data_IF_741573929146
#
_entry.id   IF_741573929146
#
_cell.length_a   1.000
_cell.length_b   1.000
_cell.length_c   1.000
_cell.angle_alpha   90.00
_cell.angle_beta   90.00
_cell.angle_gamma   90.00
#
_symmetry.space_group_name_H-M   'P 1'
#
loop_
_entity.id
_entity.type
_entity.pdbx_description
1 polymer ?
#
# COMPACT_ATOMS: atom_id res chain seq x y z
N UNK A 1 13.61 -48.49 -53.89
CA UNK A 1 12.09 -47.56 -53.32
C UNK A 1 12.57 -46.61 -51.95
N UNK A 2 12.21 -45.17 -51.56
CA UNK A 2 11.30 -44.10 -50.96
C UNK A 2 12.21 -44.38 -49.19
N UNK A 3 13.62 -43.98 -49.33
CA UNK A 3 13.58 -42.41 -48.96
C UNK A 3 13.32 -41.77 -47.31
N UNK A 4 14.68 -41.48 -46.77
CA UNK A 4 14.29 -40.87 -45.59
C UNK A 4 14.31 -39.50 -46.32
N UNK A 5 13.63 -38.02 -45.83
CA UNK A 5 13.28 -36.52 -46.24
C UNK A 5 14.27 -36.19 -45.26
N UNK A 6 15.35 -35.62 -45.48
CA UNK A 6 16.02 -34.70 -44.50
C UNK A 6 15.36 -33.19 -45.16
N UNK A 7 15.15 -32.28 -44.12
CA UNK A 7 15.00 -30.90 -44.89
C UNK A 7 16.14 -29.84 -44.03
N UNK A 8 16.24 -29.55 -45.11
CA UNK A 8 17.70 -28.81 -45.23
C UNK A 8 17.40 -27.60 -44.19
N UNK A 9 18.48 -26.76 -42.90
CA UNK A 9 18.15 -25.49 -42.68
C UNK A 9 19.34 -24.48 -44.04
N UNK A 10 18.95 -23.55 -44.31
CA UNK A 10 19.55 -23.04 -45.20
C UNK A 10 20.82 -22.38 -45.25
N UNK A 11 22.01 -22.61 -45.46
CA UNK A 11 22.89 -21.74 -44.92
C UNK A 11 22.97 -20.63 -45.46
N UNK A 12 23.24 -19.60 -44.86
CA UNK A 12 23.67 -18.01 -45.08
C UNK A 12 24.84 -18.24 -45.48
N UNK A 13 24.72 -18.10 -46.88
CA UNK A 13 26.18 -17.33 -47.52
C UNK A 13 26.28 -15.94 -47.60
N UNK A 14 27.29 -15.88 -46.77
CA UNK A 14 28.04 -15.04 -46.53
C UNK A 14 29.23 -13.91 -47.49
N UNK A 15 29.35 -14.94 -48.87
CA UNK A 15 30.02 -14.44 -49.41
C UNK A 15 29.46 -13.91 -51.03
N UNK A 16 28.17 -13.91 -50.64
CA UNK A 16 27.17 -13.58 -52.04
C UNK A 16 26.74 -11.56 -51.72
N UNK A 17 26.93 -11.45 -50.75
CA UNK A 17 26.66 -9.48 -49.96
C UNK A 17 28.21 -9.31 -50.04
N UNK A 18 29.15 -9.51 -50.81
CA UNK A 18 30.12 -9.10 -50.98
C UNK A 18 30.19 -8.24 -52.22
N UNK A 19 29.75 -9.12 -53.54
CA UNK A 19 29.72 -8.27 -54.64
C UNK A 19 28.58 -7.17 -55.10
N UNK A 20 27.43 -7.19 -54.41
CA UNK A 20 26.36 -6.28 -54.44
C UNK A 20 26.76 -4.82 -54.12
N UNK A 21 28.00 -5.19 -53.12
CA UNK A 21 28.19 -3.50 -52.64
C UNK A 21 29.30 -2.90 -53.39
N UNK A 22 29.40 -3.68 -54.37
CA UNK A 22 30.99 -2.96 -55.29
C UNK A 22 29.85 -2.82 -56.42
N UNK A 23 28.55 -2.95 -57.13
CA UNK A 23 27.71 -2.26 -58.01
C UNK A 23 26.53 -1.50 -57.91
N UNK A 24 26.51 -1.04 -56.45
CA UNK A 24 25.68 -0.21 -55.80
C UNK A 24 25.88 1.00 -55.79
N UNK A 25 27.45 1.39 -56.08
CA UNK A 25 27.61 3.04 -56.50
C UNK A 25 27.44 4.02 -57.78
N UNK A 26 26.90 2.66 -58.90
CA UNK A 26 26.24 3.48 -59.88
C UNK A 26 24.94 3.03 -60.56
N UNK A 27 24.70 3.52 -59.61
CA UNK A 27 22.64 4.15 -60.18
C UNK A 27 21.97 4.55 -59.03
N UNK A 28 21.56 5.57 -59.53
CA UNK A 28 20.19 6.01 -58.60
C UNK A 28 18.89 5.05 -59.09
N UNK A 29 18.65 4.56 -58.41
CA UNK A 29 16.95 4.50 -57.99
C UNK A 29 16.43 3.77 -56.52
N UNK A 30 14.58 4.12 -56.78
CA UNK A 30 14.43 4.61 -55.14
C UNK A 30 14.03 3.21 -54.82
N UNK A 31 14.58 2.06 -54.75
CA UNK A 31 14.50 1.00 -54.25
C UNK A 31 14.61 0.02 -53.25
N UNK A 32 15.63 0.91 -52.68
CA UNK A 32 16.50 0.66 -50.98
C UNK A 32 15.39 0.91 -50.10
N UNK A 33 14.50 2.13 -49.93
CA UNK A 33 13.60 2.52 -49.26
C UNK A 33 12.67 1.40 -48.47
N UNK A 34 12.63 0.58 -49.68
CA UNK A 34 11.09 -0.57 -49.21
C UNK A 34 11.66 -1.74 -48.44
N UNK A 35 12.80 -2.03 -48.99
CA UNK A 35 13.10 -3.36 -48.08
C UNK A 35 13.91 -3.43 -47.01
N UNK A 36 14.55 -2.21 -46.13
CA UNK A 36 15.08 -1.85 -45.53
C UNK A 36 13.93 -1.30 -44.16
N UNK A 37 12.61 -0.67 -45.05
CA UNK A 37 11.60 -0.55 -44.31
C UNK A 37 10.88 -1.77 -43.57
N UNK A 38 10.69 -2.65 -44.55
CA UNK A 38 10.12 -4.02 -43.99
C UNK A 38 10.55 -5.04 -42.95
N UNK A 39 12.21 -4.82 -42.82
CA UNK A 39 12.84 -5.42 -41.83
C UNK A 39 13.07 -5.22 -40.64
N UNK A 40 13.26 -3.60 -40.69
CA UNK A 40 12.82 -2.28 -39.47
C UNK A 40 11.83 -2.56 -38.49
N UNK A 41 10.61 -2.80 -39.82
CA UNK A 41 8.96 -3.03 -39.25
C UNK A 41 8.84 -4.85 -38.52
N UNK A 42 9.74 -5.18 -38.73
CA UNK A 42 9.64 -7.00 -38.37
C UNK A 42 10.38 -7.22 -37.21
N UNK A 43 11.65 -6.38 -37.18
CA UNK A 43 12.29 -6.70 -35.69
C UNK A 43 11.64 -5.31 -34.80
N UNK A 44 11.08 -4.39 -35.27
CA UNK A 44 10.30 -3.42 -34.33
C UNK A 44 9.25 -3.84 -33.72
N UNK A 45 8.06 -4.69 -34.20
CA UNK A 45 7.60 -5.28 -33.95
C UNK A 45 7.47 -6.83 -32.99
N UNK A 46 8.49 -6.79 -32.09
CA UNK A 46 8.91 -7.84 -31.55
C UNK A 46 9.20 -7.56 -30.27
N UNK A 47 9.03 -5.89 -29.84
CA UNK A 47 8.60 -5.53 -28.98
C UNK A 47 7.39 -5.18 -28.91
N UNK A 48 6.74 -5.85 -28.27
CA UNK A 48 4.70 -6.05 -28.32
C UNK A 48 4.53 -4.42 -28.38
N UNK A 49 3.59 -4.35 -29.04
CA UNK A 49 2.64 -3.39 -28.80
C UNK A 49 1.81 -2.68 -26.92
N UNK A 50 1.62 -4.24 -26.13
CA UNK A 50 1.76 -4.08 -25.13
C UNK A 50 2.28 -3.73 -23.99
N UNK A 51 4.05 -3.68 -24.60
CA UNK A 51 5.32 -3.65 -23.71
C UNK A 51 5.29 -1.75 -23.70
N UNK A 52 5.20 -1.48 -25.10
CA UNK A 52 5.13 0.47 -25.19
C UNK A 52 3.74 0.76 -24.58
N UNK A 53 2.49 0.18 -24.37
CA UNK A 53 1.50 0.93 -24.33
C UNK A 53 1.75 0.40 -22.40
N UNK A 54 2.96 -0.68 -22.09
CA UNK A 54 2.69 -0.62 -20.91
C UNK A 54 4.15 0.61 -20.16
N UNK A 55 4.79 0.69 -20.84
CA UNK A 55 5.68 1.93 -20.92
C UNK A 55 5.71 3.13 -20.78
N UNK A 56 4.34 3.35 -21.30
CA UNK A 56 3.58 4.27 -21.72
C UNK A 56 2.60 4.63 -20.05
N UNK A 57 1.73 3.53 -20.11
CA UNK A 57 1.03 3.67 -18.57
C UNK A 57 2.25 3.79 -16.91
N UNK A 58 3.18 3.31 -17.41
CA UNK A 58 4.02 3.27 -16.15
C UNK A 58 4.69 4.55 -16.32
N UNK A 59 5.40 5.42 -17.21
CA UNK A 59 5.73 6.51 -17.75
C UNK A 59 4.57 7.60 -17.51
N UNK A 60 3.29 7.01 -17.13
CA UNK A 60 1.88 8.18 -17.27
C UNK A 60 2.10 8.24 -15.70
N UNK A 61 2.21 6.88 -14.82
CA UNK A 61 1.81 6.49 -13.46
C UNK A 61 3.02 7.78 -12.94
N UNK A 62 4.25 7.76 -13.30
CA UNK A 62 5.54 7.74 -12.63
C UNK A 62 4.81 9.45 -13.31
N UNK A 63 4.88 9.98 -14.23
CA UNK A 63 4.79 11.30 -15.05
C UNK A 63 3.87 12.12 -13.90
N UNK A 64 2.35 11.36 -13.79
CA UNK A 64 1.19 11.98 -12.84
C UNK A 64 1.73 11.93 -11.26
N UNK A 65 3.27 11.17 -10.92
CA UNK A 65 3.85 11.15 -9.65
C UNK A 65 4.72 12.89 -10.22
N UNK A 66 5.24 12.86 -10.78
CA UNK A 66 6.20 13.81 -11.30
C UNK A 66 5.44 15.58 -11.46
N UNK A 67 4.66 15.37 -11.93
CA UNK A 67 3.71 16.43 -12.71
C UNK A 67 3.23 17.14 -11.40
N UNK A 68 2.32 16.54 -10.61
CA UNK A 68 2.57 17.17 -8.80
C UNK A 68 3.46 17.41 -8.37
N UNK A 69 4.84 17.34 -8.46
CA UNK A 69 6.06 17.45 -7.90
C UNK A 69 6.70 19.02 -8.47
N UNK A 70 6.05 19.26 -9.67
CA UNK A 70 7.13 20.47 -10.77
C UNK A 70 6.07 21.62 -10.70
N UNK A 71 5.35 21.84 -10.00
CA UNK A 71 4.70 23.21 -10.08
C UNK A 71 4.68 24.69 -9.84
N UNK A 72 6.29 24.85 -9.46
CA UNK A 72 6.52 26.01 -9.31
C UNK A 72 7.58 27.09 -9.99
N UNK A 73 6.11 27.97 -10.73
CA UNK A 73 7.04 28.70 -11.91
C UNK A 73 7.62 29.81 -10.67
N UNK A 74 9.27 30.13 -10.81
CA UNK A 74 9.60 31.32 -10.27
C UNK A 74 8.93 32.53 -10.60
N UNK A 75 8.49 33.37 -9.36
CA UNK A 75 8.60 34.69 -9.27
C UNK A 75 9.20 35.14 -8.26
N UNK A 76 10.05 36.05 -8.95
CA UNK A 76 11.31 36.85 -7.99
C UNK A 76 10.78 37.90 -7.39
N UNK A 77 10.79 38.00 -5.98
CA UNK A 77 10.41 38.63 -5.09
C UNK A 77 11.56 39.32 -4.11
N UNK A 78 12.07 40.65 -4.35
CA UNK A 78 13.17 41.16 -3.64
C UNK A 78 12.96 40.96 -1.81
N UNK A 79 14.22 40.62 -1.75
CA UNK A 79 14.48 40.68 0.33
C UNK A 79 13.62 41.60 0.85
N UNK A 80 13.49 41.08 2.01
CA UNK A 80 12.99 41.69 3.15
C UNK A 80 13.61 41.25 3.98
N UNK A 81 13.82 41.26 5.42
CA UNK A 81 15.01 41.21 6.49
C UNK A 81 14.19 39.67 7.25
N UNK A 82 15.14 38.43 7.15
CA UNK A 82 14.57 37.14 8.37
C UNK A 82 14.36 37.69 10.21
N UNK A 83 13.13 37.51 9.80
CA UNK A 83 12.78 36.58 11.76
C UNK A 83 12.79 34.91 11.48
N UNK A 84 13.93 35.15 13.14
CA UNK A 84 13.74 33.16 13.28
C UNK A 84 12.55 32.76 13.84
N UNK A 85 11.72 32.04 13.29
CA UNK A 85 10.69 31.71 13.38
C UNK A 85 11.11 30.05 13.64
N UNK A 86 11.00 29.25 14.98
CA UNK A 86 11.28 27.87 14.87
C UNK A 86 10.70 26.83 13.97
N UNK A 87 10.34 25.85 13.35
CA UNK A 87 9.60 24.66 12.81
C UNK A 87 8.82 24.54 14.22
N UNK A 88 7.59 24.95 13.69
CA UNK A 88 6.21 24.91 14.27
C UNK A 88 6.15 23.16 14.36
N UNK A 89 6.31 22.88 16.12
CA UNK A 89 5.66 21.53 16.39
C UNK A 89 4.51 20.90 15.66
N UNK A 90 4.33 20.18 15.24
CA UNK A 90 3.29 19.15 14.46
C UNK A 90 2.85 18.74 15.19
N UNK A 91 1.29 19.20 15.24
CA UNK A 91 0.39 18.40 16.73
C UNK A 91 -0.59 17.48 16.01
N UNK A 92 -0.67 16.64 16.90
CA UNK A 92 -0.62 15.43 16.10
C UNK A 92 -2.69 15.28 15.86
N UNK A 93 -3.12 14.93 15.15
CA UNK A 93 -4.16 15.33 14.91
C UNK A 93 -4.95 14.20 16.07
N UNK A 94 -5.82 14.14 16.92
CA UNK A 94 -5.98 13.17 17.54
C UNK A 94 -6.70 11.70 16.81
N UNK A 95 -6.02 10.74 17.13
CA UNK A 95 -6.77 9.86 16.53
C UNK A 95 -8.07 9.26 17.16
N UNK A 96 -9.34 9.96 16.18
CA UNK A 96 -10.64 9.73 16.97
C UNK A 96 -10.41 8.32 17.68
N UNK A 97 -12.12 8.14 18.15
CA UNK A 97 -12.22 6.68 18.38
C UNK A 97 -12.56 6.00 16.95
N UNK A 98 -11.54 4.57 16.97
CA UNK A 98 -12.36 4.65 15.68
C UNK A 98 -13.13 4.02 15.01
N UNK A 99 -13.40 4.92 14.16
CA UNK A 99 -15.15 4.33 13.72
C UNK A 99 -14.69 2.67 13.17
N UNK A 100 -15.36 2.04 14.08
CA UNK A 100 -15.52 0.91 13.12
C UNK A 100 -16.38 0.72 12.10
N UNK A 101 -16.27 1.07 10.85
CA UNK A 101 -16.91 0.42 9.34
C UNK A 101 -17.48 -0.73 10.14
N UNK A 102 -19.07 -0.34 10.65
CA UNK A 102 -19.61 -1.79 10.79
C UNK A 102 -19.05 -2.67 9.10
N UNK A 103 -18.62 -4.19 9.47
CA UNK A 103 -17.86 -4.57 8.47
C UNK A 103 -18.85 -4.21 7.24
N UNK A 104 -17.99 -4.28 5.63
CA UNK A 104 -19.16 -3.53 4.74
C UNK A 104 -19.80 -4.60 4.06
N UNK A 105 -20.95 -4.25 4.36
CA UNK A 105 -22.10 -4.15 3.09
C UNK A 105 -21.87 -5.38 1.82
N UNK A 106 -21.75 -6.43 2.19
CA UNK A 106 -21.92 -7.53 1.26
C UNK A 106 -23.16 -8.73 1.98
N UNK A 107 -23.80 -9.09 1.38
CA UNK A 107 -24.60 -10.40 1.99
C UNK A 107 -23.55 -11.89 2.40
N UNK A 108 -23.93 -12.58 3.24
CA UNK A 108 -23.06 -13.56 4.03
C UNK A 108 -23.39 -14.71 3.19
N UNK A 109 -22.37 -15.43 2.15
CA UNK A 109 -22.97 -16.73 2.03
C UNK A 109 -23.16 -17.76 2.51
N UNK A 110 -23.90 -18.77 1.99
CA UNK A 110 -23.89 -20.36 2.50
C UNK A 110 -22.77 -20.81 2.65
N UNK A 111 -22.84 -21.74 3.77
CA UNK A 111 -21.26 -22.55 3.92
C UNK A 111 -20.09 -23.23 2.69
N UNK A 112 -21.25 -23.77 2.42
CA UNK A 112 -20.95 -24.86 0.63
C UNK A 112 -20.48 -23.60 -0.12
N UNK A 113 -20.92 -22.96 -0.31
CA UNK A 113 -20.66 -21.94 -1.46
C UNK A 113 -19.15 -21.11 -1.13
N UNK A 114 -19.19 -20.58 0.30
CA UNK A 114 -18.03 -20.00 1.01
C UNK A 114 -16.75 -21.12 0.43
N UNK A 115 -17.15 -22.34 1.42
CA UNK A 115 -15.73 -23.50 0.73
C UNK A 115 -15.73 -23.38 -0.96
N UNK A 116 -16.51 -23.55 -1.83
CA UNK A 116 -16.03 -23.52 -2.95
C UNK A 116 -15.38 -22.43 -3.50
N UNK A 117 -15.82 -21.35 -3.20
CA UNK A 117 -14.86 -20.17 -3.64
C UNK A 117 -13.64 -20.17 -2.84
N UNK A 118 -13.26 -20.45 -1.51
CA UNK A 118 -12.43 -20.72 -0.96
C UNK A 118 -11.05 -21.28 -1.87
N UNK A 119 -11.51 -22.60 -2.47
CA UNK A 119 -10.73 -23.72 -3.11
C UNK A 119 -10.59 -22.96 -4.63
N UNK A 120 -11.74 -22.26 -5.35
CA UNK A 120 -11.44 -21.87 -6.43
C UNK A 120 -10.37 -20.68 -6.18
N UNK A 121 -10.36 -19.64 -5.34
CA UNK A 121 -9.49 -18.79 -5.63
C UNK A 121 -8.08 -19.10 -5.11
N UNK A 122 -7.93 -20.07 -3.82
CA UNK A 122 -6.43 -20.97 -4.23
C UNK A 122 -5.87 -21.36 -5.79
N UNK A 123 -6.81 -22.04 -6.23
CA UNK A 123 -6.44 -22.53 -7.44
C UNK A 123 -5.76 -21.53 -8.75
N UNK A 124 -6.99 -20.54 -8.69
CA UNK A 124 -6.66 -19.28 -9.65
C UNK A 124 -5.16 -18.52 -9.27
N UNK A 125 -4.91 -18.63 -8.43
CA UNK A 125 -3.59 -18.24 -7.68
C UNK A 125 -2.41 -18.75 -7.42
N UNK A 126 -2.54 -20.55 -7.96
CA UNK A 126 -1.56 -21.45 -8.01
C UNK A 126 -1.21 -22.47 -6.69
N UNK A 127 -2.10 -22.03 -5.53
CA UNK A 127 -1.70 -22.48 -3.99
C UNK A 127 -2.54 -23.76 -3.86
N UNK A 128 -2.47 -24.37 -3.41
CA UNK A 128 -3.48 -25.49 -2.41
C UNK A 128 -3.93 -24.98 -1.27
N UNK A 129 -5.42 -25.52 -0.96
CA UNK A 129 -5.69 -25.06 0.15
C UNK A 129 -7.02 -24.37 0.22
N UNK A 130 -7.26 -23.87 0.83
CA UNK A 130 -8.33 -22.83 1.27
C UNK A 130 -8.20 -21.58 2.42
N UNK A 131 -6.97 -21.17 2.58
CA UNK A 131 -6.57 -20.04 3.06
C UNK A 131 -6.50 -18.93 2.79
N UNK A 132 -6.36 -17.78 3.69
CA UNK A 132 -6.66 -16.44 3.15
C UNK A 132 -5.46 -16.35 2.06
N UNK A 133 -5.50 -15.34 1.07
CA UNK A 133 -4.94 -15.18 -0.04
C UNK A 133 -3.67 -13.85 0.16
N UNK A 134 -4.43 -13.29 0.68
CA UNK A 134 -3.96 -11.90 1.29
C UNK A 134 -2.55 -11.59 1.58
N UNK A 135 -1.42 -11.10 1.75
CA UNK A 135 -0.29 -11.00 2.34
C UNK A 135 -0.32 -9.66 3.63
N UNK A 136 0.70 -10.07 4.37
CA UNK A 136 0.02 -9.38 5.86
C UNK A 136 1.82 -8.57 5.78
N UNK A 137 1.99 -7.66 5.95
CA UNK A 137 3.10 -6.62 5.87
C UNK A 137 3.65 -6.64 7.41
N UNK A 138 4.73 -6.63 7.35
CA UNK A 138 5.71 -6.88 9.01
C UNK A 138 6.29 -5.47 8.97
N UNK A 139 6.54 -5.35 10.20
CA UNK A 139 6.89 -3.76 10.99
C UNK A 139 8.15 -3.02 9.92
N UNK A 140 7.85 -2.14 10.13
CA UNK A 140 9.05 -1.26 9.45
C UNK A 140 10.46 -0.78 10.72
N UNK A 141 11.20 -1.14 10.52
CA UNK A 141 12.62 -1.21 11.36
C UNK A 141 13.71 -0.32 11.03
N UNK A 142 14.41 0.24 12.01
CA UNK A 142 15.74 0.90 11.78
C UNK A 142 16.40 0.17 10.13
N UNK A 143 16.71 -1.66 10.30
CA UNK A 143 17.61 -2.23 9.19
C UNK A 143 16.54 -2.21 7.86
N UNK A 144 14.96 -1.82 7.68
CA UNK A 144 14.31 -1.77 6.39
C UNK A 144 14.42 -0.36 6.30
N UNK A 145 14.93 0.84 7.03
CA UNK A 145 15.32 1.48 6.53
C UNK A 145 16.43 1.69 5.27
N UNK A 146 17.31 0.98 5.81
CA UNK A 146 18.37 0.67 4.61
C UNK A 146 18.28 -0.18 3.46
N UNK A 147 17.50 -1.13 3.51
CA UNK A 147 16.53 -1.70 2.44
C UNK A 147 16.51 -0.49 1.54
N UNK A 148 15.41 0.31 1.73
CA UNK A 148 14.90 1.21 0.85
C UNK A 148 16.00 1.87 -0.30
N UNK A 149 17.12 1.92 0.77
CA UNK A 149 18.23 2.59 0.09
C UNK A 149 19.35 1.52 -0.71
N UNK A 150 18.92 0.11 -0.82
CA UNK A 150 19.01 -1.26 -1.75
C UNK A 150 17.97 -1.46 -2.68
N UNK A 151 17.10 -1.43 -2.90
CA UNK A 151 15.61 -1.97 -3.41
C UNK A 151 14.74 -0.74 -4.08
N UNK A 152 13.81 -0.85 -5.18
CA UNK A 152 12.79 0.35 -5.18
C UNK A 152 11.79 -0.10 -4.60
N UNK A 153 11.19 0.96 -3.47
CA UNK A 153 9.61 0.66 -3.33
C UNK A 153 8.78 1.78 -3.54
N UNK A 154 7.80 1.50 -3.72
CA UNK A 154 6.40 2.58 -3.34
C UNK A 154 6.24 3.06 -1.66
N UNK A 155 5.67 3.94 -1.23
CA UNK A 155 5.08 4.45 -0.41
C UNK A 155 3.76 4.88 -0.31
N UNK A 156 2.49 4.80 0.47
CA UNK A 156 1.13 5.14 0.10
C UNK A 156 1.16 5.39 1.52
N UNK A 157 0.00 5.89 1.78
CA UNK A 157 -0.73 6.17 3.40
C UNK A 157 -1.30 5.19 4.13
N UNK A 158 -1.02 4.33 5.18
CA UNK A 158 -2.04 3.08 5.80
C UNK A 158 -3.09 3.90 6.27
N UNK A 159 -4.14 3.12 5.57
CA UNK A 159 -5.67 3.61 5.70
C UNK A 159 -6.30 3.10 6.88
N UNK A 160 -6.45 3.85 7.52
CA UNK A 160 -7.45 3.34 9.01
C UNK A 160 -8.90 2.64 8.42
N UNK A 161 -9.21 1.48 7.78
CA UNK A 161 -9.53 0.91 7.64
C UNK A 161 -10.28 -0.63 7.16
N UNK A 162 -11.31 -1.60 6.52
CA UNK A 162 -11.56 -2.52 6.49
C UNK A 162 -10.65 -2.97 5.21
N UNK A 163 -9.55 -3.90 5.20
CA UNK A 163 -8.95 -4.24 4.26
C UNK A 163 -9.72 -5.66 4.13
N UNK A 164 -9.94 -5.96 2.08
CA UNK A 164 -11.10 -6.69 1.90
C UNK A 164 -10.48 -6.97 0.81
N UNK A 165 -10.01 -8.68 0.09
CA UNK A 165 -9.91 -8.68 -1.12
C UNK A 165 -11.07 -8.72 -2.44
N UNK A 166 -11.18 -8.17 -3.32
CA UNK A 166 -12.17 -8.49 -4.12
C UNK A 166 -12.13 -9.16 -5.14
N UNK A 167 -13.34 -10.12 -5.46
CA UNK A 167 -12.71 -11.28 -6.17
C UNK A 167 -13.91 -11.22 -7.28
N UNK A 168 -13.96 -11.33 -8.77
CA UNK A 168 -14.69 -11.58 -9.67
C UNK A 168 -15.10 -12.46 -9.88
N UNK A 169 -16.54 -13.48 -10.52
CA UNK A 169 -16.65 -14.42 -11.10
C UNK A 169 -17.61 -14.17 -11.95
N UNK A 170 -17.42 -14.80 -12.81
CA UNK A 170 -18.45 -14.80 -14.04
C UNK A 170 -19.72 -16.32 -14.25
N UNK A 171 -20.71 -15.86 -13.68
CA UNK A 171 -21.46 -17.16 -13.39
C UNK A 171 -21.71 -17.53 -14.84
N UNK A 172 -22.97 -18.74 -14.85
CA UNK A 172 -22.49 -19.73 -16.44
C UNK A 172 -24.15 -18.98 -17.24
N UNK A 173 -24.20 -18.22 -16.34
CA UNK A 173 -25.52 -16.99 -16.95
C UNK A 173 -25.30 -15.90 -17.83
N UNK A 174 -23.72 -15.82 -17.49
CA UNK A 174 -23.23 -14.71 -18.18
C UNK A 174 -23.22 -13.26 -17.10
N UNK A 175 -24.01 -13.49 -15.92
CA UNK A 175 -23.65 -12.37 -15.14
C UNK A 175 -22.89 -12.31 -13.85
N UNK A 176 -22.03 -11.52 -13.57
CA UNK A 176 -20.49 -11.25 -13.09
C UNK A 176 -21.45 -11.14 -11.51
N UNK A 177 -20.33 -11.60 -10.70
CA UNK A 177 -20.54 -11.71 -9.14
C UNK A 177 -19.81 -11.57 -8.56
N UNK A 178 -19.55 -10.21 -7.71
CA UNK A 178 -18.39 -9.97 -7.03
C UNK A 178 -18.40 -10.19 -5.64
N UNK A 179 -17.43 -10.57 -5.14
CA UNK A 179 -17.32 -10.72 -3.23
C UNK A 179 -16.16 -9.98 -3.09
N UNK A 180 -16.33 -10.07 -1.23
CA UNK A 180 -15.62 -9.22 -0.77
C UNK A 180 -14.86 -10.52 0.08
N UNK A 181 -13.89 -10.34 0.30
CA UNK A 181 -12.92 -11.85 1.58
C UNK A 181 -11.97 -10.88 2.18
N UNK A 182 -12.79 -10.67 3.38
CA UNK A 182 -12.13 -10.40 4.58
C UNK A 182 -10.76 -11.03 5.45
N UNK A 183 -10.05 -10.68 6.29
CA UNK A 183 -9.05 -11.23 6.68
C UNK A 183 -8.78 -12.59 7.75
N UNK A 184 -10.56 -12.94 8.10
CA UNK A 184 -10.89 -14.20 8.46
C UNK A 184 -11.52 -15.16 7.38
N UNK A 185 -11.05 -15.04 5.96
CA UNK A 185 -11.59 -15.15 4.69
C UNK A 185 -12.42 -15.62 4.91
N UNK A 186 -14.00 -14.48 5.22
CA UNK A 186 -14.64 -14.80 5.22
C UNK A 186 -15.89 -13.65 3.42
N UNK A 187 -16.42 -14.38 2.86
CA UNK A 187 -17.08 -13.95 1.80
C UNK A 187 -17.76 -13.43 1.80
N UNK A 188 -18.38 -12.23 1.30
CA UNK A 188 -19.44 -11.52 1.11
C UNK A 188 -19.84 -11.27 0.09
N UNK A 189 -21.03 -11.70 -0.60
CA UNK A 189 -21.82 -11.03 -1.82
C UNK A 189 -21.90 -9.40 -1.95
N UNK A 190 -21.58 -8.94 -3.15
CA UNK A 190 -21.83 -7.52 -3.23
C UNK A 190 -22.68 -7.48 -4.65
N UNK A 191 -23.63 -6.97 -4.51
CA UNK A 191 -24.69 -6.37 -5.39
C UNK A 191 -24.26 -5.32 -6.29
N UNK A 192 -25.19 -5.23 -7.38
CA UNK A 192 -25.23 -3.84 -7.90
C UNK A 192 -23.47 -3.22 -8.55
N UNK A 193 -22.73 -4.05 -8.75
CA UNK A 193 -21.32 -4.02 -8.49
C UNK A 193 -20.87 -4.68 -9.79
N UNK A 194 -20.18 -4.52 -10.82
CA UNK A 194 -19.64 -5.14 -12.21
C UNK A 194 -18.31 -4.31 -12.67
N UNK A 195 -17.51 -5.27 -13.25
CA UNK A 195 -16.37 -5.17 -13.76
C UNK A 195 -16.03 -5.46 -14.97
N UNK A 196 -16.08 -4.52 -16.33
CA UNK A 196 -15.81 -4.94 -17.40
C UNK A 196 -14.59 -5.19 -17.59
N UNK A 197 -14.09 -5.61 -19.06
CA UNK A 197 -12.66 -5.54 -19.58
C UNK A 197 -12.29 -4.81 -20.30
N UNK A 198 -11.25 -4.39 -20.54
CA UNK A 198 -10.33 -3.66 -21.23
C UNK A 198 -11.04 -3.68 -22.69
N UNK A 199 -11.60 -2.56 -23.65
CA UNK A 199 -11.62 -2.14 -24.95
C UNK A 199 -13.46 -3.10 -24.84
N UNK A 200 -13.84 -3.59 -24.39
CA UNK A 200 -15.24 -4.46 -24.55
C UNK A 200 -16.34 -4.49 -23.10
N UNK A 201 -16.61 -3.22 -23.48
CA UNK A 201 -17.33 -2.77 -21.82
C UNK A 201 -18.64 -3.72 -21.24
N UNK A 202 -19.07 -4.40 -22.47
CA UNK A 202 -20.33 -5.63 -22.06
C UNK A 202 -19.52 -6.94 -21.15
N UNK A 203 -18.30 -7.13 -21.71
CA UNK A 203 -18.00 -8.55 -21.59
C UNK A 203 -16.89 -7.94 -20.25
N UNK A 204 -17.58 -8.90 -18.86
CA UNK A 204 -16.76 -9.04 -17.31
C UNK A 204 -15.78 -9.46 -16.97
N UNK A 205 -15.36 -9.23 -16.38
CA UNK A 205 -14.20 -10.15 -15.44
C UNK A 205 -14.86 -11.62 -14.70
N UNK A 206 -13.77 -12.58 -15.04
CA UNK A 206 -13.58 -14.02 -14.25
C UNK A 206 -12.38 -14.60 -13.57
N UNK A 207 -13.13 -14.52 -12.70
CA UNK A 207 -11.36 -14.87 -11.86
C UNK A 207 -10.68 -13.68 -11.61
N UNK A 208 -10.92 -12.35 -11.62
CA UNK A 208 -10.23 -11.57 -11.24
C UNK A 208 -9.92 -11.00 -9.49
N UNK A 209 -8.56 -10.96 -9.10
CA UNK A 209 -8.76 -11.47 -7.83
C UNK A 209 -8.05 -9.82 -7.15
N UNK A 210 -8.50 -8.63 -6.98
CA UNK A 210 -7.72 -7.27 -6.44
C UNK A 210 -7.40 -7.21 -5.01
N UNK A 211 -6.81 -6.66 -4.58
CA UNK A 211 -5.93 -6.14 -3.01
C UNK A 211 -6.55 -5.07 -2.82
N UNK A 212 -7.15 -4.59 -1.60
CA UNK A 212 -7.29 -3.44 -1.30
C UNK A 212 -7.93 -3.34 0.00
N UNK A 213 -8.81 -1.88 0.07
CA UNK A 213 -8.97 -1.41 1.49
C UNK A 213 -10.21 -0.37 1.58
N UNK A 214 -11.47 -0.96 2.56
CA UNK A 214 -12.88 -0.38 2.16
C UNK A 214 -12.43 1.27 3.61
N UNK A 215 -12.79 1.98 3.22
CA UNK A 215 -12.45 3.16 3.75
C UNK A 215 -14.01 4.09 4.01
N UNK A 216 -13.91 4.54 4.95
CA UNK A 216 -15.22 6.09 5.08
C UNK A 216 -14.76 7.31 4.93
N UNK A 217 -14.61 8.25 3.65
CA UNK A 217 -14.08 9.19 3.96
C UNK A 217 -15.68 10.15 4.05
N UNK A 218 -15.31 11.19 4.95
CA UNK A 218 -15.88 11.89 5.41
C UNK A 218 -15.83 13.12 4.17
N UNK A 219 -17.57 13.32 3.23
CA UNK A 219 -17.15 14.63 2.45
C UNK A 219 -17.89 16.07 3.73
N UNK A 220 -17.04 16.61 2.81
CA UNK A 220 -17.32 18.27 2.98
C UNK A 220 -19.18 18.49 3.39
N UNK A 221 -20.37 17.71 2.51
CA UNK A 221 -21.25 18.24 3.57
C UNK A 221 -21.40 17.30 4.67
N UNK A 222 -20.45 16.26 5.56
CA UNK A 222 -20.13 16.02 6.64
C UNK A 222 -20.98 14.19 6.22
N UNK A 223 -21.28 13.93 5.28
CA UNK A 223 -21.62 12.70 4.73
C UNK A 223 -20.73 11.77 4.61
N UNK A 224 -20.63 10.29 5.22
CA UNK A 224 -19.75 9.72 5.17
C UNK A 224 -20.03 8.65 3.49
N UNK A 225 -18.95 8.57 3.00
CA UNK A 225 -18.83 7.98 1.63
C UNK A 225 -18.11 6.78 1.70
N UNK A 226 -18.81 5.55 1.31
CA UNK A 226 -17.72 4.62 1.70
C UNK A 226 -16.97 4.26 0.38
N UNK A 227 -15.71 4.09 0.14
CA UNK A 227 -14.76 3.43 -0.98
C UNK A 227 -13.83 2.66 -0.95
N UNK A 228 -13.45 2.04 -2.08
CA UNK A 228 -12.77 1.00 -1.92
C UNK A 228 -11.54 1.47 -2.74
N UNK A 229 -10.28 1.14 -2.23
CA UNK A 229 -9.03 1.50 -2.40
C UNK A 229 -7.99 0.93 -2.84
N UNK A 230 -7.90 0.05 -4.00
CA UNK A 230 -7.65 -0.56 -4.75
C UNK A 230 -6.43 -0.51 -4.77
N UNK A 231 -5.30 -1.46 -4.23
CA UNK A 231 -3.61 -0.70 -4.05
C UNK A 231 -2.96 -2.13 -4.75
N UNK A 232 -3.05 -3.39 -5.24
CA UNK A 232 -2.47 -4.52 -5.86
C UNK A 232 -3.50 -5.53 -6.77
N UNK A 233 -3.08 -6.15 -7.33
CA UNK A 233 -3.88 -7.29 -8.65
C UNK A 233 -3.21 -8.48 -8.39
N UNK A 234 -3.87 -9.61 -8.04
CA UNK A 234 -3.17 -11.19 -7.77
C UNK A 234 -3.65 -12.10 -9.09
N UNK A 235 -4.65 -11.87 -9.32
CA UNK A 235 -4.72 -12.29 -10.78
C UNK A 235 -5.86 -11.70 -11.79
N UNK A 236 -5.41 -12.17 -12.90
CA UNK A 236 -6.47 -11.09 -13.97
C UNK A 236 -7.01 -12.65 -14.93
N UNK A 237 -8.40 -12.42 -14.99
CA UNK A 237 -8.92 -13.09 -15.75
C UNK A 237 -8.42 -14.58 -16.05
N UNK A 238 -8.55 -15.49 -14.90
CA UNK A 238 -8.14 -16.44 -14.76
C UNK A 238 -6.72 -16.74 -14.15
N UNK A 239 -5.81 -15.71 -14.25
CA UNK A 239 -4.25 -15.86 -15.06
C UNK A 239 -3.61 -15.55 -13.26
N UNK A 240 -3.33 -16.07 -12.41
CA UNK A 240 -2.32 -15.88 -11.47
C UNK A 240 -1.37 -15.09 -12.02
N UNK A 241 -0.73 -13.65 -11.39
CA UNK A 241 0.03 -12.56 -11.81
C UNK A 241 0.70 -12.17 -10.61
N UNK A 242 0.94 -13.27 -9.45
CA UNK A 242 1.68 -12.97 -8.48
C UNK A 242 3.04 -12.80 -8.44
N UNK A 243 3.50 -13.94 -9.42
CA UNK A 243 4.93 -13.36 -10.21
C UNK A 243 5.48 -11.86 -10.62
N UNK A 244 4.55 -11.34 -11.05
CA UNK A 244 4.98 -9.98 -11.79
C UNK A 244 5.41 -9.16 -10.82
N UNK A 245 6.09 -8.55 -11.27
CA UNK A 245 6.61 -6.69 -10.36
C UNK A 245 5.50 -6.26 -9.99
N UNK A 246 5.18 -5.48 -8.78
CA UNK A 246 4.31 -4.75 -8.40
C UNK A 246 3.73 -3.38 -9.59
N UNK A 247 5.00 -3.25 -10.32
CA UNK A 247 5.05 -2.14 -11.53
C UNK A 247 3.91 -2.29 -12.50
N UNK A 248 4.04 -4.06 -12.83
CA UNK A 248 3.36 -4.52 -13.55
C UNK A 248 1.49 -4.96 -13.28
N UNK A 249 1.90 -5.02 -12.12
CA UNK A 249 0.27 -5.80 -10.99
C UNK A 249 -0.72 -4.19 -11.32
N UNK A 250 -0.24 -3.18 -10.69
CA UNK A 250 -0.48 -1.67 -10.71
C UNK A 250 -0.67 -0.95 -12.28
N UNK A 251 0.03 -1.44 -12.94
CA UNK A 251 -0.56 -0.83 -13.89
C UNK A 251 -1.23 -1.42 -15.00
N UNK A 252 -1.69 -2.81 -14.77
CA UNK A 252 -2.97 -3.15 -15.16
C UNK A 252 -3.95 -3.02 -14.33
N UNK A 253 -3.92 -3.45 -12.90
CA UNK A 253 -5.26 -2.65 -12.18
C UNK A 253 -5.49 -1.38 -12.98
N UNK A 254 -5.01 -0.30 -12.91
CA UNK A 254 -5.31 0.95 -13.62
C UNK A 254 -5.67 0.70 -15.14
N UNK A 255 -5.00 0.41 -15.53
CA UNK A 255 -5.26 0.30 -17.25
C UNK A 255 -6.36 -0.57 -17.34
N UNK A 256 -6.87 -1.88 -16.75
CA UNK A 256 -7.49 -2.96 -17.38
C UNK A 256 -8.37 -3.28 -16.41
N UNK A 257 -8.62 -3.09 -15.13
CA UNK A 257 -9.57 -3.25 -14.41
C UNK A 257 -10.67 -1.79 -13.84
N UNK A 258 -9.62 -1.06 -13.22
CA UNK A 258 -10.39 0.17 -12.83
C UNK A 258 -10.60 1.49 -13.83
N UNK A 259 -9.71 1.83 -14.69
CA UNK A 259 -9.87 2.18 -16.29
C UNK A 259 -11.21 1.81 -16.43
N UNK A 260 -11.38 0.52 -17.46
CA UNK A 260 -12.61 -0.02 -17.67
C UNK A 260 -14.30 0.39 -16.95
N UNK A 261 -13.78 -0.02 -15.50
CA UNK A 261 -14.69 0.35 -14.69
C UNK A 261 -15.63 1.84 -14.50
N UNK A 262 -14.34 2.73 -14.82
CA UNK A 262 -14.39 4.22 -14.69
C UNK A 262 -15.17 4.94 -16.29
N UNK A 263 -15.33 4.19 -17.59
CA UNK A 263 -15.63 4.58 -18.44
C UNK A 263 -17.04 4.02 -18.89
N UNK A 264 -17.39 2.82 -18.14
CA UNK A 264 -18.77 2.12 -18.00
C UNK A 264 -19.48 2.86 -17.02
N UNK A 265 -18.69 3.48 -16.30
CA UNK A 265 -19.59 4.45 -15.49
C UNK A 265 -20.22 5.77 -16.04
N UNK A 266 -19.23 6.20 -16.75
CA UNK A 266 -19.60 7.47 -17.47
C UNK A 266 -21.04 7.06 -18.71
N UNK A 267 -21.44 6.11 -18.84
CA UNK A 267 -22.12 5.87 -20.24
C UNK A 267 -23.57 4.47 -18.92
N UNK A 268 -23.28 4.41 -17.81
CA UNK A 268 -24.33 3.64 -17.26
C UNK A 268 -25.30 5.19 -17.05
N UNK A 269 -26.48 4.38 -16.75
CA UNK A 269 -27.60 4.94 -16.17
C UNK A 269 -27.67 5.14 -14.75
N UNK A 270 -28.14 6.66 -14.16
CA UNK A 270 -28.02 6.94 -12.93
C UNK A 270 -28.37 6.07 -11.97
N UNK A 271 -29.42 5.07 -12.38
CA UNK A 271 -30.18 4.47 -11.32
C UNK A 271 -28.98 4.04 -10.60
N UNK A 272 -28.06 2.58 -12.16
CA UNK A 272 -27.10 1.99 -11.63
C UNK A 272 -26.13 2.14 -10.80
N UNK A 273 -25.21 3.96 -11.23
CA UNK A 273 -24.19 4.68 -10.27
C UNK A 273 -24.91 4.64 -9.21
N UNK A 274 -25.99 5.79 -8.45
CA UNK A 274 -26.46 5.53 -7.53
C UNK A 274 -26.54 4.31 -6.95
N UNK A 275 -27.07 2.94 -6.98
CA UNK A 275 -27.57 1.72 -6.53
C UNK A 275 -25.83 1.06 -5.80
N UNK A 276 -24.69 1.66 -6.60
CA UNK A 276 -23.25 0.74 -6.36
C UNK A 276 -22.98 1.01 -4.86
N UNK A 277 -22.58 0.29 -4.09
CA UNK A 277 -22.62 0.31 -2.29
C UNK A 277 -21.44 0.57 -2.20
N UNK A 278 -20.19 1.00 -3.02
CA UNK A 278 -19.20 2.09 -2.91
C UNK A 278 -18.60 2.21 -3.80
N UNK A 279 -17.81 3.91 -3.94
CA UNK A 279 -17.06 4.20 -4.78
C UNK A 279 -15.88 3.02 -4.86
N UNK A 280 -15.19 2.79 -6.29
CA UNK A 280 -13.93 2.12 -6.50
C UNK A 280 -13.05 3.08 -6.91
N UNK A 281 -11.58 3.12 -6.08
CA UNK A 281 -10.91 4.17 -6.90
C UNK A 281 -8.92 3.15 -6.43
N UNK A 282 -8.13 3.39 -7.57
CA UNK A 282 -7.19 3.30 -7.68
C UNK A 282 -6.15 4.10 -5.81
N UNK A 283 -5.90 3.14 -5.26
CA UNK A 283 -4.60 4.02 -4.02
C UNK A 283 -3.39 4.98 -5.26
N UNK A 284 -3.34 5.83 -4.56
CA UNK A 284 -2.24 6.96 -4.80
C UNK A 284 -1.09 6.14 -4.32
N UNK A 285 -0.08 6.29 -4.95
CA UNK A 285 1.32 5.68 -4.25
C UNK A 285 2.53 6.65 -4.98
N UNK A 286 3.20 6.93 -3.74
CA UNK A 286 3.99 7.65 -4.21
C UNK A 286 5.62 6.56 -4.51
N UNK A 287 6.60 7.55 -4.91
CA UNK A 287 8.07 6.43 -4.87
C UNK A 287 8.79 6.72 -3.28
N UNK A 288 9.22 5.46 -3.27
CA UNK A 288 9.92 5.53 -1.42
C UNK A 288 10.61 6.86 -0.93
N UNK A 289 10.76 7.75 -1.71
CA UNK A 289 12.10 8.81 -1.66
C UNK A 289 10.80 10.00 -1.76
N UNK A 290 9.30 10.08 -1.79
CA UNK A 290 8.31 10.75 -1.44
C UNK A 290 7.57 11.37 -0.12
N UNK A 291 8.66 10.69 0.91
CA UNK A 291 7.90 10.56 2.14
C UNK A 291 7.65 12.23 2.98
N UNK A 292 7.80 13.26 2.29
CA UNK A 292 8.10 14.85 2.61
C UNK A 292 6.56 14.51 1.92
N UNK A 293 6.00 14.42 0.92
CA UNK A 293 5.15 14.76 0.16
C UNK A 293 4.19 14.38 0.75
N UNK A 294 3.93 12.67 1.32
CA UNK A 294 3.33 11.97 2.15
C UNK A 294 2.87 12.65 3.25
N UNK A 295 3.74 13.46 3.98
CA UNK A 295 3.26 13.84 5.09
C UNK A 295 3.18 15.33 4.74
N UNK A 296 3.51 16.05 4.00
CA UNK A 296 2.83 17.31 4.00
C UNK A 296 1.64 17.75 2.99
N UNK A 297 1.71 16.67 1.64
CA UNK A 297 0.63 17.23 0.51
C UNK A 297 -0.64 16.07 0.53
N UNK A 298 -0.29 14.62 1.20
CA UNK A 298 -1.05 13.50 0.85
C UNK A 298 -1.88 13.17 2.28
N UNK A 299 -1.62 12.91 3.41
CA UNK A 299 -1.99 12.67 4.63
C UNK A 299 -3.21 13.52 5.02
N UNK A 300 -2.36 15.25 4.86
CA UNK A 300 -3.25 16.74 5.81
C UNK A 300 -4.14 16.42 4.77
N UNK A 301 -4.54 16.17 3.48
CA UNK A 301 -5.65 15.87 2.83
C UNK A 301 -6.40 14.53 2.78
N UNK A 302 -6.40 13.64 3.19
CA UNK A 302 -7.24 12.27 3.22
C UNK A 302 -8.49 12.61 3.74
N UNK A 303 -9.82 12.40 3.15
CA UNK A 303 -10.63 12.13 3.82
C UNK A 303 -11.53 10.69 4.86
N UNK A 304 -10.38 10.09 5.32
CA UNK A 304 -10.12 9.17 6.16
C UNK A 304 -9.16 8.76 7.28
N UNK A 305 -9.09 8.01 8.32
CA UNK A 305 -8.45 8.07 8.64
C UNK A 305 -6.84 7.47 8.29
N UNK A 306 -5.70 8.11 8.83
CA UNK A 306 -4.47 7.58 8.80
C UNK A 306 -3.56 7.41 9.57
N UNK A 307 -3.13 5.87 10.28
CA UNK A 307 -2.10 5.75 11.05
C UNK A 307 -0.54 5.28 10.82
N UNK A 308 -0.26 5.85 9.54
CA UNK A 308 0.90 5.60 8.58
C UNK A 308 1.31 5.14 7.81
N UNK A 309 2.43 4.58 7.24
CA UNK A 309 2.59 4.40 6.13
C UNK A 309 3.13 3.21 5.70
N UNK A 310 2.46 2.31 4.36
CA UNK A 310 2.31 1.43 3.56
C UNK A 310 3.75 1.49 2.40
N UNK A 311 4.80 0.51 2.66
CA UNK A 311 6.26 0.81 1.63
C UNK A 311 6.31 -0.89 1.07
N UNK A 312 6.21 -0.88 -0.05
CA UNK A 312 5.60 -2.25 -1.23
C UNK A 312 6.69 -2.30 -2.03
N UNK A 313 7.40 -3.13 -2.16
CA UNK A 313 8.20 -3.45 -3.02
C UNK A 313 8.13 -3.23 -4.82
N UNK A 314 7.92 -2.36 -5.35
CA UNK A 314 8.27 -2.05 -6.61
C UNK A 314 8.53 -3.40 -7.66
N UNK A 315 9.46 -4.21 -7.37
CA UNK A 315 9.91 -5.30 -8.30
C UNK A 315 9.79 -6.48 -7.35
N UNK A 316 9.43 -7.21 -6.46
CA UNK A 316 9.01 -8.15 -5.64
C UNK A 316 7.95 -8.75 -6.08
N UNK A 317 7.99 -10.19 -6.23
CA UNK A 317 6.57 -10.94 -6.25
C UNK A 317 5.21 -10.86 -5.25
N UNK A 318 4.37 -10.54 -5.60
CA UNK A 318 3.24 -10.39 -4.71
C UNK A 318 3.39 -12.03 -3.44
N UNK A 319 3.44 -12.44 -2.08
CA UNK A 319 3.76 -13.72 -1.05
C UNK A 319 2.17 -13.35 -0.74
N UNK A 320 1.71 -14.39 -0.63
CA UNK A 320 0.75 -14.94 0.17
C UNK A 320 1.04 -15.11 1.67
N UNK A 321 0.38 -14.45 3.01
CA UNK A 321 0.46 -14.78 4.25
C UNK A 321 1.60 -13.46 4.42
N UNK A 322 2.80 -13.75 5.42
CA UNK A 322 3.33 -13.00 5.39
C UNK A 322 4.84 -12.61 4.47
N UNK A 323 4.54 -10.96 3.94
CA UNK A 323 5.24 -10.44 2.75
C UNK A 323 6.35 -9.94 3.83
N UNK A 324 7.69 -9.81 3.83
CA UNK A 324 8.98 -9.48 4.22
C UNK A 324 9.28 -8.27 2.98
N UNK A 325 8.84 -8.16 2.29
CA UNK A 325 8.76 -7.25 0.82
C UNK A 325 7.69 -6.09 0.70
N UNK A 326 6.96 -5.73 1.88
CA UNK A 326 5.86 -5.28 2.40
C UNK A 326 6.12 -5.05 3.80
N UNK A 327 6.15 -3.52 4.32
CA UNK A 327 6.30 -2.62 5.28
C UNK A 327 5.20 -2.01 5.64
N UNK A 328 4.81 -2.15 6.71
CA UNK A 328 3.97 -1.03 7.58
C UNK A 328 5.05 0.01 8.72
N UNK A 329 4.92 1.07 8.17
CA UNK A 329 5.54 1.89 9.08
C UNK A 329 4.17 2.84 10.05
N UNK A 330 4.60 3.02 11.39
CA UNK A 330 3.67 3.38 12.30
C UNK A 330 4.81 4.46 13.29
N UNK A 331 4.24 5.74 13.70
CA UNK A 331 5.47 6.32 14.32
C UNK A 331 5.58 5.73 15.83
N UNK A 332 6.62 5.51 16.28
CA UNK A 332 6.99 4.76 17.74
C UNK A 332 5.89 5.09 18.62
N UNK A 333 5.70 6.98 18.79
CA UNK A 333 5.48 7.60 19.37
C UNK A 333 3.86 7.75 19.67
N UNK A 334 3.10 7.06 18.20
CA UNK A 334 2.24 7.06 18.39
C UNK A 334 1.42 5.47 18.62
N UNK A 335 2.20 4.35 18.90
CA UNK A 335 2.20 3.27 19.57
C UNK A 335 1.17 3.26 21.16
N UNK A 336 0.54 3.31 21.27
CA UNK A 336 -0.36 3.10 23.25
C UNK A 336 -0.45 1.58 23.36
N UNK A 337 -0.16 1.56 25.00
CA UNK A 337 -0.32 0.46 25.15
C UNK A 337 -1.58 0.40 26.52
N UNK A 338 -2.29 -0.53 26.70
CA UNK A 338 -3.00 -0.66 27.79
C UNK A 338 -2.75 -1.21 28.68
N UNK A 339 -3.02 -0.24 29.55
CA UNK A 339 -1.83 -1.09 31.22
C UNK A 339 -3.25 -0.86 32.28
N UNK A 340 -3.13 -1.76 33.41
CA UNK A 340 -3.95 -1.43 34.76
C UNK A 340 -2.92 -0.31 35.65
N UNK A 341 -3.68 0.28 35.87
CA UNK A 341 -3.10 1.97 36.61
C UNK A 341 -3.19 1.10 38.35
N UNK A 342 -2.47 1.32 39.00
CA UNK A 342 -2.35 1.58 40.37
C UNK A 342 -1.72 2.99 41.08
N UNK A 343 -2.48 3.59 41.82
CA UNK A 343 -1.54 4.58 43.04
C UNK A 343 -0.76 3.76 43.78
N UNK A 344 0.45 4.02 44.22
CA UNK A 344 1.29 3.66 45.05
C UNK A 344 1.93 4.95 45.96
N UNK A 345 2.05 5.22 47.32
CA UNK A 345 2.02 6.65 47.59
C UNK A 345 3.67 6.49 47.92
N UNK A 346 4.13 7.93 48.15
CA UNK A 346 5.57 7.83 47.94
C UNK A 346 6.57 7.38 49.33
N UNK A 347 7.36 6.54 49.15
CA UNK A 347 8.02 5.93 49.91
C UNK A 347 8.46 6.71 51.27
N UNK A 348 8.55 8.02 51.58
CA UNK A 348 9.28 8.92 52.97
C UNK A 348 8.21 10.28 52.74
N UNK A 349 7.30 10.01 54.05
CA UNK A 349 7.29 11.34 55.08
C UNK A 349 5.63 11.96 54.65
N UNK A 350 5.12 12.74 55.28
CA UNK A 350 3.81 13.17 55.37
C UNK A 350 3.17 12.39 54.41
N UNK A 351 2.06 11.57 54.77
CA UNK A 351 1.74 11.22 54.01
C UNK A 351 -0.16 11.58 52.95
N UNK A 352 -0.28 13.13 53.40
CA UNK A 352 -1.41 13.91 53.40
C UNK A 352 -0.81 14.62 52.00
N UNK A 353 -1.26 15.18 51.11
CA UNK A 353 -1.18 15.53 49.84
C UNK A 353 -0.14 15.38 48.99
N UNK A 354 0.56 14.11 48.81
CA UNK A 354 1.78 14.41 47.92
C UNK A 354 1.53 14.01 46.79
N UNK A 355 1.15 13.77 45.79
CA UNK A 355 1.33 13.00 44.47
C UNK A 355 1.88 11.88 44.58
N UNK A 356 0.98 10.91 43.90
CA UNK A 356 1.27 9.43 43.94
C UNK A 356 2.15 9.40 42.87
N UNK A 357 2.79 7.76 43.11
CA UNK A 357 3.08 7.18 42.05
C UNK A 357 2.34 6.37 41.19
N UNK A 358 2.30 6.33 39.77
CA UNK A 358 1.44 5.85 39.04
C UNK A 358 1.75 5.00 38.41
N UNK A 359 1.65 3.72 38.72
CA UNK A 359 2.14 2.29 38.44
C UNK A 359 1.48 1.46 37.14
N UNK A 360 2.27 1.04 36.36
CA UNK A 360 1.63 0.38 35.30
C UNK A 360 1.91 -0.67 35.85
N UNK A 361 0.51 -1.70 35.41
CA UNK A 361 0.70 -3.07 35.17
C UNK A 361 0.18 -3.51 34.14
N UNK A 362 1.06 -4.52 33.88
CA UNK A 362 0.74 -5.32 32.42
C UNK A 362 0.15 -6.80 32.81
N UNK A 363 -1.23 -7.41 32.45
CA UNK A 363 -1.58 -8.43 32.61
C UNK A 363 -1.04 -9.65 32.49
N UNK A 364 -0.99 -10.71 33.33
CA UNK A 364 -0.60 -12.25 32.73
C UNK A 364 -1.61 -13.09 32.29
N UNK A 365 -2.97 -12.83 32.75
CA UNK A 365 -4.25 -14.11 32.47
C UNK A 365 -4.66 -14.47 33.85
N UNK A 366 -5.75 -14.59 33.63
CA UNK A 366 -6.81 -14.86 35.26
C UNK A 366 -7.13 -13.30 35.62
N UNK A 367 -6.49 -12.95 37.17
CA UNK A 367 -6.37 -12.10 38.09
C UNK A 367 -4.66 -11.87 38.33
N UNK A 368 -4.08 -12.26 37.50
CA UNK A 368 -2.82 -12.00 37.18
C UNK A 368 -1.90 -11.00 37.00
N UNK A 369 -1.23 -9.86 37.32
CA UNK A 369 -0.69 -8.86 36.95
C UNK A 369 0.77 -8.55 37.14
N UNK A 370 1.78 -7.77 36.80
CA UNK A 370 2.93 -7.61 36.83
C UNK A 370 3.08 -6.08 36.73
N UNK A 371 4.07 -5.64 37.27
CA UNK A 371 4.54 -4.32 37.73
C UNK A 371 5.45 -4.31 36.08
N UNK A 372 4.70 -3.30 35.34
CA UNK A 372 5.91 -3.12 33.92
C UNK A 372 6.83 -1.73 34.19
N UNK A 373 6.25 -0.86 34.64
CA UNK A 373 6.80 0.83 34.95
C UNK A 373 6.29 1.43 35.68
N UNK A 374 6.40 2.81 35.57
CA UNK A 374 5.47 4.27 36.16
C UNK A 374 5.36 4.86 34.57
N UNK A 375 4.04 5.64 34.93
CA UNK A 375 3.44 6.79 34.01
C UNK A 375 3.63 8.09 34.51
N UNK A 376 4.36 8.45 33.73
CA UNK A 376 4.69 10.18 33.99
C UNK A 376 3.26 10.93 34.11
N UNK A 377 2.89 11.74 34.92
CA UNK A 377 1.44 12.32 35.06
C UNK A 377 2.24 13.80 35.49
N UNK A 378 1.85 14.78 34.96
CA UNK A 378 2.07 16.47 35.39
C UNK A 378 1.40 16.51 36.15
N UNK A 379 1.90 18.16 36.77
CA UNK A 379 0.76 18.42 38.08
C UNK A 379 -0.18 18.85 37.67
N UNK A 380 -0.58 19.62 36.25
CA UNK A 380 -2.06 20.13 36.29
C UNK A 380 -3.14 18.68 35.83
N UNK A 381 -2.68 17.75 34.78
CA UNK A 381 -3.40 16.87 35.34
C UNK A 381 -3.54 16.08 36.23
N UNK A 382 -2.69 16.20 37.11
CA UNK A 382 -3.18 15.07 38.41
C UNK A 382 -4.00 16.09 39.32
N UNK A 383 -3.84 17.74 38.99
CA UNK A 383 -4.37 18.58 39.91
C UNK A 383 -6.49 18.45 38.92
N UNK A 384 -6.57 18.53 38.00
CA UNK A 384 -7.21 17.71 37.52
C UNK A 384 -8.07 16.73 37.65
N UNK A 385 -7.46 15.55 37.89
CA UNK A 385 -7.90 14.11 38.46
C UNK A 385 -8.47 14.50 39.95
N UNK A 386 -7.18 15.05 40.88
CA UNK A 386 -7.66 15.26 42.16
C UNK A 386 -9.43 16.23 42.00
N UNK A 387 -9.45 17.04 41.75
CA UNK A 387 -10.30 18.75 41.90
C UNK A 387 -11.87 17.45 41.12
N UNK A 388 -11.56 17.29 40.50
CA UNK A 388 -12.80 16.11 39.54
C UNK A 388 -13.10 14.76 40.25
N UNK A 389 -12.09 14.17 41.46
CA UNK A 389 -12.83 13.46 41.97
C UNK A 389 -12.67 11.92 41.36
N UNK A 390 -11.43 11.96 39.90
CA UNK A 390 -11.84 11.13 39.04
C UNK A 390 -11.07 9.53 39.54
N UNK A 391 -11.88 8.62 39.36
CA UNK A 391 -11.54 7.32 39.83
C UNK A 391 -10.02 6.47 38.95
N UNK A 392 -9.12 6.42 40.22
CA UNK A 392 -8.02 6.26 38.95
C UNK A 392 -7.43 4.66 39.40
N UNK A 393 -7.69 4.17 41.05
CA UNK A 393 -7.02 2.92 40.73
C UNK A 393 -7.76 2.01 40.46
N UNK A 394 -6.92 0.82 39.77
CA UNK A 394 -7.31 -0.38 39.36
C UNK A 394 -7.94 -0.17 37.66
N UNK A 395 -8.10 0.74 37.19
CA UNK A 395 -8.71 1.42 36.15
C UNK A 395 -7.71 1.01 35.05
N UNK A 396 -8.20 0.64 34.05
CA UNK A 396 -7.42 0.68 32.67
C UNK A 396 -7.17 2.01 31.75
N UNK A 397 -5.59 2.09 31.81
CA UNK A 397 -5.24 3.43 31.01
C UNK A 397 -4.86 3.11 29.74
N UNK A 398 -5.04 3.64 28.57
CA UNK A 398 -4.42 3.77 27.85
C UNK A 398 -3.00 4.53 27.50
N UNK A 399 -1.79 4.15 27.30
CA UNK A 399 -0.20 5.27 27.68
C UNK A 399 0.15 4.85 26.40
N UNK A 400 1.12 6.19 25.40
CA UNK A 400 2.11 6.19 24.69
C UNK A 400 3.20 6.52 25.48
N UNK A 401 4.72 6.00 24.83
CA UNK A 401 5.57 6.66 25.05
C UNK A 401 6.31 7.82 24.32
N UNK A 402 7.00 8.15 25.44
CA UNK A 402 7.39 9.82 24.68
C UNK A 402 8.87 9.71 24.87
N UNK A 403 9.44 9.84 23.03
CA UNK A 403 11.10 9.49 23.45
C UNK A 403 12.00 10.60 23.78
N UNK A 404 10.91 12.22 24.26
CA UNK A 404 12.19 13.07 24.44
C UNK A 404 12.26 13.43 26.03
N UNK A 405 11.22 12.81 26.76
CA UNK A 405 11.53 12.58 28.28
C UNK A 405 11.85 11.36 28.91
N UNK A 406 11.87 10.32 27.87
CA UNK A 406 11.53 8.55 28.05
C UNK A 406 10.57 8.19 28.95
N UNK A 407 9.49 8.91 28.88
CA UNK A 407 8.41 8.31 30.18
C UNK A 407 7.14 8.15 29.01
N UNK A 408 6.20 6.86 29.55
CA UNK A 408 5.02 6.44 29.39
C UNK A 408 4.07 7.49 29.92
N UNK A 409 3.23 8.61 28.82
CA UNK A 409 2.08 9.29 28.92
C UNK A 409 0.78 9.03 29.04
N UNK A 410 0.09 9.73 29.89
CA UNK A 410 -1.62 9.15 30.05
C UNK A 410 -1.89 9.22 28.62
N UNK A 411 -2.86 8.51 28.01
CA UNK A 411 -3.81 8.87 26.20
C UNK A 411 -5.38 9.06 26.67
N UNK A 412 -5.21 7.81 27.01
CA UNK A 412 -6.64 8.05 27.75
C UNK A 412 -7.37 6.86 28.70
N UNK A 413 -8.14 6.59 29.49
CA UNK A 413 -9.18 5.67 29.51
C UNK A 413 -9.56 4.47 29.33
N UNK A 414 -9.86 3.27 29.73
CA UNK A 414 -10.14 2.35 28.46
C UNK A 414 -11.54 1.60 29.19
N UNK A 415 -12.11 2.05 29.83
CA UNK A 415 -13.42 1.83 30.53
C UNK A 415 -14.44 0.50 29.73
N UNK A 416 -13.95 0.43 28.56
CA UNK A 416 -14.31 -0.28 27.37
C UNK A 416 -13.60 -2.03 27.98
N UNK A 417 -12.80 -1.76 28.66
CA UNK A 417 -11.59 -2.59 28.70
C UNK A 417 -11.67 -3.53 30.31
N UNK A 418 -11.92 -4.90 30.79
CA UNK A 418 -11.38 -5.43 32.18
C UNK A 418 -10.10 -5.33 32.53
N UNK A 419 -9.33 -5.48 31.24
CA UNK A 419 -7.95 -5.39 31.82
C UNK A 419 -6.68 -4.71 30.53
N UNK A 420 -5.58 -4.63 31.00
CA UNK A 420 -4.66 -4.04 30.05
C UNK A 420 -4.54 -5.07 29.17
N UNK A 421 -3.44 -4.82 28.54
CA UNK A 421 -2.73 -5.76 27.17
C UNK A 421 -2.26 -6.89 28.06
N UNK A 422 -2.38 -8.72 27.34
CA UNK A 422 -1.43 -9.57 27.92
C UNK A 422 0.10 -8.98 27.78
N UNK A 423 0.74 -9.25 28.55
CA UNK A 423 2.01 -9.48 28.67
C UNK A 423 2.99 -9.72 27.19
N UNK A 424 2.48 -10.68 26.52
CA UNK A 424 3.04 -10.71 25.11
C UNK A 424 3.05 -9.90 23.96
N UNK A 425 1.52 -8.83 24.12
CA UNK A 425 1.11 -8.05 23.36
C UNK A 425 2.06 -6.52 23.98
N UNK A 426 2.04 -6.25 25.28
CA UNK A 426 3.44 -5.74 25.73
C UNK A 426 4.79 -5.85 25.28
N UNK A 427 5.50 -6.61 25.09
CA UNK A 427 6.51 -6.59 24.63
C UNK A 427 6.77 -6.82 23.41
N UNK A 428 5.62 -7.09 21.96
CA UNK A 428 5.89 -6.75 20.97
C UNK A 428 5.57 -5.30 20.69
N UNK A 429 4.74 -4.85 21.39
CA UNK A 429 4.93 -3.39 21.28
C UNK A 429 5.80 -2.48 21.67
N UNK A 430 6.46 -2.52 22.64
CA UNK A 430 7.88 -2.34 23.36
C UNK A 430 8.99 -2.38 22.52
N UNK A 431 9.24 -4.09 22.08
CA UNK A 431 10.02 -3.59 20.89
C UNK A 431 9.75 -3.49 19.35
N UNK A 432 8.18 -3.21 19.20
CA UNK A 432 8.10 -1.70 17.96
C UNK A 432 8.85 -0.73 17.57
N UNK A 433 8.16 -0.77 19.51
CA UNK A 433 8.52 0.79 20.02
C UNK A 433 10.12 1.28 19.92
N UNK A 434 10.99 0.59 20.16
CA UNK A 434 12.17 0.49 20.06
C UNK A 434 12.93 0.56 18.87
N UNK A 435 12.63 -0.22 18.05
CA UNK A 435 13.16 -0.92 16.50
C UNK A 435 12.70 0.32 15.87
N UNK A 436 11.44 0.63 15.88
CA UNK A 436 11.04 1.79 14.91
C UNK A 436 11.49 2.88 14.93
N UNK A 437 11.44 3.75 13.90
CA UNK A 437 11.82 4.76 13.37
C UNK A 437 11.01 5.88 13.62
N UNK A 438 11.27 6.93 13.98
CA UNK A 438 10.33 8.28 13.96
C UNK A 438 9.82 8.92 12.81
N UNK A 439 8.81 10.09 12.37
CA UNK A 439 8.58 10.25 11.20
C UNK A 439 9.10 11.43 10.95
N UNK A 440 10.39 11.85 11.91
CA UNK A 440 11.52 12.52 11.47
C UNK A 440 13.00 11.99 10.93
N UNK A 441 13.17 11.14 11.67
CA UNK A 441 13.93 9.94 11.12
C UNK A 441 14.21 9.70 9.77
N UNK A 442 12.67 9.04 9.60
CA UNK A 442 12.00 8.68 7.97
C UNK A 442 12.29 10.15 7.00
N UNK A 443 11.62 11.35 7.27
CA UNK A 443 12.08 12.13 6.49
C UNK A 443 13.36 12.34 6.45
N UNK A 444 14.68 12.54 7.52
CA UNK A 444 15.79 12.79 7.39
C UNK A 444 16.96 11.54 5.85
N UNK A 445 15.70 10.46 5.89
CA UNK A 445 16.36 9.29 5.53
C UNK A 445 15.75 9.75 3.71
N UNK A 446 14.93 10.47 3.54
CA UNK A 446 14.29 10.76 1.92
C UNK A 446 15.27 10.70 1.05
N UNK A 447 16.32 11.83 1.41
CA UNK A 447 17.40 12.26 0.12
C UNK A 447 18.40 11.07 0.05
N UNK A 448 18.88 10.49 0.98
CA UNK A 448 19.93 9.06 0.35
C UNK A 448 18.76 7.72 -0.22
N UNK A 449 17.61 7.77 0.43
CA UNK A 449 17.12 6.93 -0.88
C UNK A 449 16.54 7.18 -2.11
N UNK A 450 16.15 8.30 -2.13
CA UNK A 450 16.43 9.22 -3.79
C UNK A 450 18.02 9.03 -4.57
N UNK A 451 18.85 9.74 -3.65
CA UNK A 451 20.08 9.76 -4.37
C UNK A 451 20.25 7.68 -5.18
N UNK A 452 19.96 7.01 -4.20
CA UNK A 452 20.63 5.55 -4.55
C UNK A 452 19.13 4.98 -5.57
N UNK A 453 18.48 5.50 -5.32
CA UNK A 453 17.39 4.90 -6.16
C UNK A 453 18.00 5.55 -7.67
N UNK A 454 18.40 6.61 -8.10
CA UNK A 454 19.06 7.30 -9.46
C UNK A 454 19.86 7.01 -9.88
N UNK A 455 20.51 6.26 -8.91
CA UNK A 455 22.10 5.44 -9.09
C UNK A 455 22.01 4.37 -9.74
N UNK A 456 21.06 3.55 -8.60
CA UNK A 456 20.39 2.28 -9.78
C UNK A 456 19.69 2.60 -10.89
N UNK A 457 18.63 3.19 -11.62
CA UNK A 457 18.42 3.55 -12.73
C UNK A 457 19.14 3.82 -13.69
N UNK A 458 20.40 4.95 -13.33
CA UNK A 458 21.58 4.76 -14.63
C UNK A 458 22.32 3.87 -14.35
N UNK A 459 22.56 2.92 -13.92
CA UNK A 459 22.90 1.62 -14.02
C UNK A 459 22.37 0.74 -14.91
N UNK A 460 21.47 0.55 -14.40
CA UNK A 460 20.09 -0.36 -15.45
C UNK A 460 19.99 -0.05 -16.73
N UNK A 461 19.76 1.46 -17.10
CA UNK A 461 20.10 2.32 -18.49
C UNK A 461 21.08 2.09 -18.97
N UNK A 462 22.52 2.13 -18.89
CA UNK A 462 23.46 2.02 -19.03
C UNK A 462 23.76 0.33 -19.42
N UNK A 463 23.14 -0.60 -18.73
CA UNK A 463 22.96 -2.12 -18.78
C UNK A 463 22.54 -2.27 -20.29
N UNK A 464 21.09 -1.71 -20.03
CA UNK A 464 20.24 -1.79 -21.25
C UNK A 464 20.99 -1.38 -22.88
N UNK A 465 21.53 -0.30 -23.06
CA UNK A 465 22.26 0.73 -23.94
C UNK A 465 23.13 -0.63 -24.60
N UNK A 466 23.95 -1.30 -23.81
CA UNK A 466 25.12 -1.84 -23.45
C UNK A 466 25.06 -3.38 -24.76
N UNK A 467 23.46 -3.87 -23.91
CA UNK A 467 23.37 -4.87 -24.13
C UNK A 467 22.38 -4.81 -26.01
N UNK A 468 22.00 -3.46 -26.27
CA UNK A 468 21.73 -3.24 -27.21
C UNK A 468 23.03 -2.67 -28.48
N UNK A 469 23.81 -2.21 -28.10
CA UNK A 469 24.75 -2.16 -28.76
C UNK A 469 25.89 -3.25 -29.27
N UNK A 470 25.43 -4.36 -28.34
CA UNK A 470 26.12 -5.83 -28.52
C UNK A 470 24.96 -7.18 -29.51
N UNK A 471 23.97 -6.44 -29.34
CA UNK A 471 23.01 -7.49 -30.24
C UNK A 471 23.29 -7.01 -31.81
#
# INVERSE_FOLDING_TARGET
MVTRNNIQRPKFNLQKLGRVRKQALKSNSTSYKSVVSTSIQHVRRISTKKEQQKRKVLKHILDSALVKAGGVREATMKEAPAQKEEPAVVKAIPSGPGTTLGAPSGMPLEQHMEHMLRERICRVIGINGNRFIGAQPVSFTRDTLRELQSENYFVSEKSDGVRVLLYCVLHENGQQQVFLIDRKNKFSYVPELRFPVANELNVFHNDTIVDGELVADLEPNGQYVIRYLAFDLLAYRGQSIVSKPLTSRLARLQCEFIGPYREMLKIANPQFIHSQPFKVSLKEMQLSYGIERMFKEVIPNLKHGNDGLIFTSSVAPYIPSTNVKMLKWKPPSENTIDFRLTLESPTAGNIHNQKPQFVLHEWRGGQDYSRFGLMAVDDALWEQWRSTSTQLQNRVVEVSYSPGDQSWRFFRFRDDKEHGNHSSVVQKVVQSIRDGVEADELLHAQDSIKMAWKERERIAHEGQRQQQMRA
#
